data_IF_521180959007
#
_entry.id   IF_521180959007
#
_cell.length_a   1.000
_cell.length_b   1.000
_cell.length_c   1.000
_cell.angle_alpha   90.00
_cell.angle_beta   90.00
_cell.angle_gamma   90.00
#
_symmetry.space_group_name_H-M   'P 1'
#
loop_
_entity.id
_entity.type
_entity.pdbx_description
1 polymer ?
#
# COMPACT_ATOMS: atom_id res chain seq x y z
N UNK A 1 20.13 -3.31 30.39
CA UNK A 1 20.57 -4.36 29.43
C UNK A 1 19.18 -3.69 28.89
N UNK A 2 18.46 -2.38 28.53
CA UNK A 2 17.31 -2.10 27.38
C UNK A 2 17.45 -3.15 26.56
N UNK A 3 16.55 -4.12 26.22
CA UNK A 3 15.78 -4.27 24.71
C UNK A 3 15.83 -3.60 23.99
N UNK A 4 17.23 -3.29 22.71
CA UNK A 4 16.85 -2.14 22.13
C UNK A 4 15.57 -3.35 20.63
N UNK A 5 14.28 -2.74 21.47
CA UNK A 5 13.26 -3.21 20.65
C UNK A 5 13.42 -2.28 19.03
N UNK A 6 13.59 -3.76 18.31
CA UNK A 6 13.92 -3.71 16.93
C UNK A 6 12.85 -2.72 16.42
N UNK A 7 12.63 -1.42 15.84
CA UNK A 7 12.11 -0.63 15.05
C UNK A 7 11.46 -1.45 13.36
N UNK A 8 10.38 -2.04 13.29
CA UNK A 8 10.43 -1.95 11.23
C UNK A 8 9.70 -0.67 10.85
N UNK A 9 10.35 0.06 9.70
CA UNK A 9 10.09 1.02 9.00
C UNK A 9 9.47 0.25 7.62
N UNK A 10 8.27 1.04 7.40
CA UNK A 10 7.71 0.86 5.97
C UNK A 10 7.43 2.15 5.83
N UNK A 11 8.15 2.69 4.36
CA UNK A 11 7.89 3.53 3.35
C UNK A 11 7.07 3.34 2.13
N UNK A 12 5.29 4.41 2.22
CA UNK A 12 4.70 4.03 1.56
C UNK A 12 4.26 5.26 0.93
N UNK A 13 3.43 4.87 -0.91
CA UNK A 13 2.53 6.26 -1.05
C UNK A 13 1.27 5.50 -0.89
N UNK A 14 0.53 6.21 -0.11
CA UNK A 14 -0.71 6.85 0.35
C UNK A 14 -1.86 6.43 -1.32
N UNK A 15 -2.61 5.87 -1.21
CA UNK A 15 -3.72 5.95 -1.97
C UNK A 15 -4.88 5.93 -2.12
N UNK A 16 -5.87 6.92 -2.33
CA UNK A 16 -7.03 6.69 -2.66
C UNK A 16 -8.02 5.86 -3.74
N UNK A 17 -8.66 4.81 -3.30
CA UNK A 17 -8.65 3.90 -4.15
C UNK A 17 -10.55 4.16 -4.07
N UNK A 18 -11.31 4.37 -4.92
CA UNK A 18 -12.80 5.14 -4.94
C UNK A 18 -13.36 3.52 -5.77
N UNK A 19 -13.91 2.78 -5.39
CA UNK A 19 -14.78 1.94 -5.97
C UNK A 19 -16.45 2.28 -5.81
N UNK A 20 -16.81 1.67 -7.27
CA UNK A 20 -18.13 1.86 -7.03
C UNK A 20 -19.00 1.12 -5.85
N UNK A 21 -18.82 0.09 -6.14
CA UNK A 21 -19.12 -0.58 -4.21
C UNK A 21 -18.41 -1.33 -3.80
N UNK A 22 -18.73 -1.74 -2.45
CA UNK A 22 -17.69 -2.16 -1.52
C UNK A 22 -16.72 -3.33 -1.96
N UNK A 23 -15.53 -3.38 -2.20
CA UNK A 23 -14.93 -4.61 -2.45
C UNK A 23 -15.35 -6.20 -1.36
N UNK A 24 -15.48 -5.76 -0.33
CA UNK A 24 -16.16 -6.70 0.66
C UNK A 24 -17.47 -7.49 0.00
N UNK A 25 -17.76 -6.86 -1.18
CA UNK A 25 -18.90 -7.94 -1.25
C UNK A 25 -18.85 -8.48 -2.55
N UNK A 26 -17.09 -8.85 -2.75
CA UNK A 26 -16.85 -9.51 -3.48
C UNK A 26 -15.96 -10.67 -3.39
N UNK A 27 -14.92 -10.91 -2.32
CA UNK A 27 -14.56 -11.38 -1.73
C UNK A 27 -15.12 -11.98 -0.77
N UNK A 28 -14.88 -13.61 -0.91
CA UNK A 28 -15.92 -14.41 0.14
C UNK A 28 -15.40 -14.22 1.61
N UNK A 29 -15.81 -14.19 2.65
CA UNK A 29 -15.19 -14.42 3.76
C UNK A 29 -14.20 -15.48 4.02
N UNK A 30 -14.76 -16.91 3.82
CA UNK A 30 -14.07 -17.81 4.08
C UNK A 30 -12.79 -18.25 3.48
N UNK A 31 -12.49 -16.89 2.27
CA UNK A 31 -11.38 -17.08 2.05
C UNK A 31 -10.44 -16.30 2.00
N UNK A 32 -10.82 -15.60 3.05
CA UNK A 32 -9.72 -14.31 3.35
C UNK A 32 -9.22 -14.98 4.48
N UNK A 33 -7.88 -14.20 4.86
CA UNK A 33 -6.93 -14.52 5.51
C UNK A 33 -6.95 -13.76 6.71
N UNK A 34 -6.58 -13.59 7.91
CA UNK A 34 -6.56 -12.66 8.73
C UNK A 34 -6.73 -11.12 8.69
N UNK A 35 -5.46 -10.57 8.02
CA UNK A 35 -5.66 -9.46 7.34
C UNK A 35 -7.01 -9.18 6.09
N UNK A 36 -7.45 -10.00 5.74
CA UNK A 36 -8.62 -9.67 5.09
C UNK A 36 -8.72 -8.84 3.81
N UNK A 37 -9.60 -7.75 3.82
CA UNK A 37 -9.16 -7.10 3.19
C UNK A 37 -8.50 -5.54 3.37
N UNK A 38 -7.32 -5.42 1.97
CA UNK A 38 -7.11 -3.84 2.21
C UNK A 38 -7.59 -2.54 2.39
N UNK A 39 -8.13 -2.12 3.03
CA UNK A 39 -9.25 -0.75 2.57
C UNK A 39 -8.72 0.73 3.26
N UNK A 40 -7.29 0.38 3.62
CA UNK A 40 -6.05 1.68 3.58
C UNK A 40 -4.99 1.37 2.30
N UNK A 41 -5.39 1.61 1.20
CA UNK A 41 -4.90 1.64 -0.42
C UNK A 41 -3.32 2.22 -0.13
N UNK A 42 -2.38 1.42 -0.22
CA UNK A 42 -0.91 1.74 -0.65
C UNK A 42 -0.15 1.37 -1.42
N UNK A 43 0.91 2.14 -1.99
CA UNK A 43 1.86 1.36 -2.54
C UNK A 43 3.27 1.34 -1.92
N UNK A 44 3.81 0.08 -0.88
CA UNK A 44 4.74 0.02 -0.53
C UNK A 44 6.30 0.43 -1.15
N UNK A 45 7.02 1.75 -0.73
CA UNK A 45 8.02 2.19 -1.37
C UNK A 45 9.19 1.32 -0.93
N UNK A 46 9.33 1.11 0.15
CA UNK A 46 10.34 0.35 1.02
C UNK A 46 9.87 -0.41 2.22
N UNK A 47 10.27 -1.34 2.34
CA UNK A 47 10.27 -2.46 3.43
C UNK A 47 11.47 -2.50 4.33
N UNK A 48 11.48 -1.89 5.66
CA UNK A 48 12.60 -1.67 6.23
C UNK A 48 12.84 -2.66 7.38
N UNK A 49 13.38 -3.64 7.51
CA UNK A 49 13.07 -4.84 8.36
C UNK A 49 13.57 -4.73 9.65
N UNK A 50 13.51 -4.34 10.92
CA UNK A 50 14.18 -4.29 12.30
C UNK A 50 15.66 -3.09 11.72
N UNK A 51 14.79 -1.95 11.12
CA UNK A 51 15.39 -0.53 10.72
C UNK A 51 14.69 0.33 10.92
N UNK A 52 15.05 1.62 11.95
CA UNK A 52 14.85 3.02 12.12
C UNK A 52 14.64 3.56 10.75
N UNK A 53 14.10 4.31 9.93
CA UNK A 53 14.15 5.26 8.82
C UNK A 53 13.20 6.40 9.83
N UNK A 54 14.27 7.31 9.50
CA UNK A 54 13.95 9.25 9.65
C UNK A 54 13.28 9.56 8.79
N UNK A 55 11.31 10.08 9.25
CA UNK A 55 11.02 10.69 8.47
C UNK A 55 11.97 11.79 7.62
N UNK A 56 12.27 12.59 8.57
CA UNK A 56 13.22 13.76 7.68
C UNK A 56 14.24 13.51 6.44
N UNK A 57 14.82 12.59 6.74
CA UNK A 57 15.35 11.67 5.39
C UNK A 57 14.70 11.60 4.29
N UNK A 58 13.60 10.94 5.05
CA UNK A 58 13.33 10.05 3.42
C UNK A 58 12.34 11.34 2.86
N UNK A 59 12.11 12.79 3.25
CA UNK A 59 11.44 13.54 2.75
C UNK A 59 12.17 14.69 2.18
N UNK A 60 13.66 14.52 2.34
CA UNK A 60 14.81 14.80 1.61
C UNK A 60 15.10 14.28 0.44
N UNK A 61 15.06 12.72 0.50
CA UNK A 61 15.18 11.66 -0.55
C UNK A 61 13.98 11.19 -1.56
N UNK A 62 13.12 12.11 -1.08
CA UNK A 62 11.76 12.07 -1.79
C UNK A 62 12.06 12.71 -3.01
N UNK A 63 11.85 12.41 -4.32
CA UNK A 63 11.88 12.92 -5.53
C UNK A 63 11.29 14.22 -5.84
N UNK A 64 11.98 15.57 -6.50
CA UNK A 64 11.27 16.55 -6.35
C UNK A 64 9.67 16.28 -7.25
N UNK A 65 9.69 15.57 -8.24
CA UNK A 65 9.13 15.08 -9.44
C UNK A 65 7.55 14.53 -8.95
N UNK A 66 8.04 13.46 -7.86
CA UNK A 66 6.83 13.27 -7.16
C UNK A 66 6.21 14.05 -6.33
N UNK A 67 7.20 14.77 -5.71
CA UNK A 67 6.18 15.61 -4.30
C UNK A 67 5.41 17.02 -5.46
N UNK A 68 6.24 17.15 -6.46
CA UNK A 68 5.31 18.38 -7.19
C UNK A 68 4.19 17.18 -7.93
N UNK A 69 3.78 16.69 -8.69
CA UNK A 69 2.83 16.08 -8.70
C UNK A 69 1.90 15.58 -7.67
N UNK A 70 2.28 15.14 -6.33
CA UNK A 70 1.34 14.95 -5.50
C UNK A 70 0.56 16.23 -5.29
N UNK A 71 1.14 17.64 -4.90
CA UNK A 71 1.11 18.69 -4.56
C UNK A 71 -0.50 19.06 -5.97
N UNK A 72 0.39 18.58 -7.08
CA UNK A 72 -0.78 18.86 -8.45
C UNK A 72 -2.04 18.61 -8.45
N UNK A 73 -1.89 16.91 -8.32
CA UNK A 73 -3.00 16.14 -8.27
C UNK A 73 -3.87 16.31 -7.07
N UNK A 74 -3.36 17.07 -5.50
CA UNK A 74 -4.09 17.34 -4.90
C UNK A 74 -5.21 18.95 -5.36
N UNK A 75 -4.25 20.05 -5.99
CA UNK A 75 -4.71 20.94 -6.11
C UNK A 75 -5.77 21.00 -6.82
N UNK A 76 -6.06 19.84 -8.17
CA UNK A 76 -6.52 19.76 -9.13
C UNK A 76 -7.65 18.91 -8.77
N UNK A 77 -7.62 17.84 -7.94
CA UNK A 77 -8.56 17.03 -7.64
C UNK A 77 -8.49 15.57 -8.71
N UNK A 78 -7.21 15.53 -9.55
CA UNK A 78 -6.97 14.78 -10.36
C UNK A 78 -7.25 13.13 -9.80
N UNK A 79 -8.01 12.29 -10.36
CA UNK A 79 -8.06 10.85 -10.42
C UNK A 79 -7.77 10.31 -11.66
N UNK A 80 -6.95 9.22 -11.75
CA UNK A 80 -6.97 8.50 -12.30
C UNK A 80 -8.12 7.13 -12.53
N UNK A 81 -8.18 6.64 -14.12
CA UNK A 81 -8.95 5.34 -13.85
C UNK A 81 -7.85 4.37 -13.23
N UNK A 82 -8.39 3.12 -13.06
CA UNK A 82 -7.76 2.44 -12.62
C UNK A 82 -6.46 1.31 -13.12
N UNK A 83 -7.35 1.15 -14.15
CA UNK A 83 -6.68 0.44 -15.34
C UNK A 83 -5.54 1.16 -15.97
N UNK A 84 -5.74 2.63 -16.03
CA UNK A 84 -4.86 3.55 -16.96
C UNK A 84 -3.14 3.10 -15.92
N UNK A 85 -2.85 3.10 -14.97
CA UNK A 85 -2.12 2.76 -14.27
C UNK A 85 -1.80 1.33 -13.69
N UNK A 86 -2.49 0.56 -13.30
CA UNK A 86 -2.54 -0.61 -12.87
C UNK A 86 -3.18 -1.97 -13.77
N UNK A 87 -2.58 -2.98 -13.32
CA UNK A 87 -3.16 -4.62 -13.27
C UNK A 87 -3.63 -5.27 -12.34
N UNK A 88 -4.66 -5.74 -12.65
CA UNK A 88 -5.01 -6.93 -11.65
C UNK A 88 -4.52 -8.29 -11.88
N UNK A 89 -3.87 -8.51 -10.81
CA UNK A 89 -2.92 -9.72 -10.83
C UNK A 89 -2.70 -10.38 -9.73
N UNK A 90 -1.95 -11.43 -9.16
CA UNK A 90 -1.29 -11.79 -7.80
C UNK A 90 0.12 -12.17 -8.39
N UNK A 91 1.06 -12.24 -7.28
CA UNK A 91 2.52 -12.69 -7.08
C UNK A 91 2.64 -14.09 -7.75
N UNK A 92 3.70 -14.45 -8.17
CA UNK A 92 4.18 -15.70 -8.96
C UNK A 92 4.65 -16.67 -7.03
N UNK A 93 4.20 -17.65 -7.21
CA UNK A 93 3.64 -18.86 -6.11
C UNK A 93 2.58 -18.55 -5.16
N UNK A 94 1.97 -18.02 -6.11
CA UNK A 94 0.17 -17.74 -5.21
C UNK A 94 0.64 -17.35 -3.77
N UNK A 95 1.17 -15.85 -3.38
CA UNK A 95 1.42 -16.16 -2.07
C UNK A 95 -0.13 -15.38 -1.04
N UNK A 96 -0.45 -15.71 -1.90
CA UNK A 96 -2.54 -15.28 -1.08
C UNK A 96 -2.79 -13.86 -1.11
N UNK A 97 -2.01 -12.91 -2.05
CA UNK A 97 -2.45 -11.73 -2.42
C UNK A 97 -2.94 -11.13 -3.76
N UNK A 98 -4.21 -11.08 -3.77
CA UNK A 98 -4.98 -10.12 -4.92
C UNK A 98 -4.87 -8.57 -4.93
N UNK A 99 -3.75 -8.23 -5.50
CA UNK A 99 -3.13 -7.06 -6.03
C UNK A 99 -3.48 -6.66 -7.70
N UNK A 100 -3.15 -4.82 -7.34
CA UNK A 100 -3.39 -3.89 -8.23
C UNK A 100 -1.81 -4.15 -8.87
N UNK A 101 -1.11 -4.49 -9.84
CA UNK A 101 0.65 -3.76 -9.79
C UNK A 101 0.53 -2.83 -10.83
N UNK A 102 1.36 -1.90 -10.29
CA UNK A 102 1.49 -0.73 -11.33
C UNK A 102 2.55 -0.61 -12.45
N UNK A 103 1.88 -0.69 -13.57
CA UNK A 103 2.32 -0.74 -15.22
C UNK A 103 3.84 0.00 -15.19
N UNK A 104 4.88 -1.27 -15.80
CA UNK A 104 6.31 -0.41 -16.08
C UNK A 104 6.76 0.56 -17.07
N UNK A 105 5.27 0.50 -17.84
CA UNK A 105 5.53 2.43 -18.44
C UNK A 105 5.00 3.31 -17.89
N UNK A 106 4.27 3.38 -16.91
CA UNK A 106 3.70 4.75 -16.36
C UNK A 106 5.17 5.17 -15.46
N UNK A 107 4.37 6.14 -15.56
CA UNK A 107 5.87 7.62 -14.97
C UNK A 107 5.88 7.06 -13.36
N UNK A 108 4.85 7.10 -13.03
CA UNK A 108 4.56 6.77 -11.20
C UNK A 108 5.73 5.03 -11.00
N UNK A 109 5.77 4.47 -11.95
CA UNK A 109 6.68 2.97 -11.76
C UNK A 109 8.15 3.82 -12.05
N UNK A 110 8.44 4.50 -12.41
CA UNK A 110 9.58 4.79 -12.76
C UNK A 110 10.44 6.26 -11.59
N UNK A 111 8.95 6.33 -11.20
CA UNK A 111 9.53 7.22 -9.68
C UNK A 111 9.65 7.05 -8.42
N UNK A 112 8.81 5.88 -8.34
CA UNK A 112 8.60 5.30 -7.23
C UNK A 112 10.07 4.07 -7.52
N UNK A 113 10.37 3.21 -8.67
CA UNK A 113 11.79 2.15 -8.34
C UNK A 113 12.87 3.61 -8.07
N UNK A 114 13.09 4.59 -8.85
CA UNK A 114 14.05 4.98 -8.09
C UNK A 114 14.21 5.68 -7.11
N UNK A 115 13.30 5.65 -6.19
CA UNK A 115 12.76 6.03 -4.75
C UNK A 115 13.37 5.05 -4.18
N UNK A 116 13.07 3.91 -4.39
CA UNK A 116 13.43 2.54 -3.62
C UNK A 116 14.60 2.19 -3.80
N UNK A 117 15.47 2.41 -5.00
CA UNK A 117 16.66 1.93 -4.85
C UNK A 117 17.67 2.81 -4.41
N UNK A 118 17.41 4.48 -4.00
CA UNK A 118 17.84 5.36 -3.31
C UNK A 118 17.67 5.03 -1.95
N UNK A 119 16.45 5.14 -1.09
CA UNK A 119 16.39 4.25 0.16
C UNK A 119 16.87 3.02 0.60
N UNK A 120 17.01 1.81 -0.69
CA UNK A 120 17.73 0.79 0.20
C UNK A 120 19.70 1.10 -0.38
N UNK A 121 19.53 1.76 -1.42
CA UNK A 121 21.47 2.33 -1.00
C UNK A 121 21.91 2.73 0.46
N UNK A 122 20.92 4.01 0.51
CA UNK A 122 21.14 4.81 1.61
C UNK A 122 21.21 4.53 2.89
N UNK A 123 20.21 3.54 3.02
CA UNK A 123 20.35 2.72 4.70
C UNK A 123 20.76 0.90 4.53
N UNK A 124 21.70 0.89 3.46
CA UNK A 124 22.69 -0.27 2.95
C UNK A 124 21.28 -1.69 3.30
N UNK A 125 20.02 -1.72 3.12
CA UNK A 125 19.36 -2.87 2.74
C UNK A 125 18.96 -3.52 1.76
N UNK A 126 19.52 -4.97 2.35
CA UNK A 126 19.21 -5.59 0.51
C UNK A 126 17.88 -6.27 0.85
N UNK A 127 17.90 -5.75 -0.85
CA UNK A 127 16.02 -5.87 -1.32
C UNK A 127 16.06 -7.24 -1.03
N UNK A 128 14.36 -7.34 0.31
CA UNK A 128 13.59 -8.64 0.21
C UNK A 128 13.44 -9.47 -1.12
N UNK A 129 13.05 -8.81 -2.68
CA UNK A 129 12.87 -9.40 -3.76
C UNK A 129 13.68 -9.15 -4.63
N UNK A 130 14.21 -9.62 -6.00
CA UNK A 130 15.06 -9.47 -6.88
C UNK A 130 14.43 -8.27 -7.68
N UNK A 131 13.29 -8.22 -7.95
CA UNK A 131 12.50 -7.28 -8.42
C UNK A 131 11.89 -6.56 -7.57
N UNK A 132 11.80 -5.37 -7.98
CA UNK A 132 10.58 -4.42 -6.88
C UNK A 132 9.72 -4.15 -8.22
N UNK A 133 8.43 -4.46 -7.33
CA UNK A 133 6.96 -5.01 -8.01
C UNK A 133 6.00 -3.40 -7.36
N UNK A 134 6.08 -2.37 -7.39
CA UNK A 134 4.93 -1.33 -6.79
C UNK A 134 3.45 -2.10 -7.00
N UNK A 135 2.86 -1.86 -6.14
CA UNK A 135 1.41 -2.57 -6.42
C UNK A 135 0.57 -2.35 -4.86
N UNK A 136 -0.59 -1.88 -5.24
CA UNK A 136 -1.60 -2.18 -4.21
C UNK A 136 -1.91 -3.41 -4.00
N UNK A 137 -2.45 -3.60 -2.43
CA UNK A 137 -2.89 -5.09 -2.20
C UNK A 137 -4.46 -4.79 -2.06
N UNK A 138 -5.55 -5.66 -2.45
CA UNK A 138 -6.75 -5.64 -2.32
C UNK A 138 -7.31 -6.46 -1.39
N UNK A 139 -6.77 -7.19 -1.16
CA UNK A 139 -7.29 -8.65 -0.28
C UNK A 139 -5.94 -9.69 -0.17
N UNK A 140 -5.94 -9.95 1.09
CA UNK A 140 -5.06 -11.19 1.60
C UNK A 140 -5.76 -12.44 1.85
N UNK A 141 -6.07 -13.17 0.72
CA UNK A 141 -6.73 -14.71 0.93
C UNK A 141 -5.78 -15.79 1.22
N UNK A 142 -5.97 -17.19 1.20
CA UNK A 142 -5.95 -18.32 1.44
C UNK A 142 -5.00 -18.77 0.11
N UNK A 143 -3.99 -19.55 0.54
CA UNK A 143 -3.11 -19.84 -1.13
C UNK A 143 -3.75 -20.79 -1.69
N UNK A 144 -3.50 -20.65 -3.01
CA UNK A 144 -4.28 -21.38 -4.28
C UNK A 144 -5.63 -20.75 -4.40
N UNK A 145 -5.94 -19.24 -3.47
CA UNK A 145 -7.24 -19.09 -4.59
C UNK A 145 -7.07 -17.27 -5.04
N UNK A 146 -5.62 -17.29 -5.33
CA UNK A 146 -5.96 -16.03 -5.85
C UNK A 146 -6.59 -15.65 -7.28
N UNK A 147 -6.19 -16.60 -8.03
CA UNK A 147 -6.27 -16.89 -9.25
C UNK A 147 -7.78 -17.23 -9.74
N UNK A 148 -8.48 -17.36 -8.39
CA UNK A 148 -10.35 -17.40 -8.85
C UNK A 148 -10.75 -15.87 -8.33
N UNK A 149 -9.86 -14.89 -8.34
CA UNK A 149 -10.22 -13.15 -8.10
C UNK A 149 -9.38 -12.50 -9.11
N UNK A 150 -8.35 -12.79 -9.53
CA UNK A 150 -7.84 -12.40 -10.82
C UNK A 150 -8.69 -12.54 -11.94
N UNK A 151 -9.09 -13.91 -12.23
CA UNK A 151 -10.37 -14.03 -13.09
C UNK A 151 -11.90 -13.81 -12.88
N UNK A 152 -12.29 -12.98 -11.82
CA UNK A 152 -13.43 -13.08 -11.16
C UNK A 152 -13.77 -11.90 -12.19
N UNK A 153 -14.44 -12.15 -12.92
CA UNK A 153 -15.34 -10.44 -13.87
C UNK A 153 -15.87 -9.66 -13.24
N UNK A 154 -16.76 -10.12 -12.22
CA UNK A 154 -17.53 -8.98 -11.40
C UNK A 154 -16.11 -8.20 -10.37
N UNK A 155 -14.80 -8.08 -10.22
CA UNK A 155 -14.03 -7.74 -9.69
C UNK A 155 -13.46 -6.82 -10.97
N UNK A 156 -13.04 -7.50 -11.52
CA UNK A 156 -12.64 -6.38 -13.03
C UNK A 156 -13.72 -5.82 -13.41
N UNK A 157 -14.87 -5.85 -13.53
CA UNK A 157 -16.05 -5.07 -13.87
C UNK A 157 -16.30 -3.39 -12.71
N UNK A 158 -15.84 -3.97 -11.26
CA UNK A 158 -15.58 -3.08 -10.28
C UNK A 158 -14.68 -2.05 -10.95
N UNK A 159 -13.17 -2.71 -10.88
CA UNK A 159 -12.08 -2.02 -11.33
C UNK A 159 -11.82 -1.13 -11.93
N UNK A 160 -12.43 -1.67 -13.48
CA UNK A 160 -12.70 -0.49 -14.17
C UNK A 160 -13.53 0.51 -14.39
N UNK A 161 -14.51 0.85 -13.38
CA UNK A 161 -15.60 1.69 -13.10
C UNK A 161 -14.38 2.70 -11.44
N UNK A 162 -13.82 1.91 -11.00
CA UNK A 162 -13.06 2.52 -10.06
C UNK A 162 -11.70 3.75 -10.47
N UNK A 163 -11.32 4.55 -9.59
CA UNK A 163 -10.86 5.56 -9.75
C UNK A 163 -9.67 5.40 -8.55
N UNK A 164 -8.39 6.15 -8.77
CA UNK A 164 -7.26 6.12 -8.17
C UNK A 164 -6.52 7.20 -7.79
N UNK A 165 -6.43 8.20 -6.86
CA UNK A 165 -5.22 8.93 -6.70
C UNK A 165 -4.47 8.77 -5.28
N UNK A 166 -2.99 8.85 -6.27
CA UNK A 166 -1.99 8.84 -5.22
C UNK A 166 -1.77 10.21 -4.21
N UNK A 167 -2.25 9.97 -3.42
CA UNK A 167 -1.94 11.21 -2.44
C UNK A 167 -0.59 11.69 -1.71
N UNK A 168 -0.50 10.52 -0.58
CA UNK A 168 0.68 11.12 0.38
C UNK A 168 1.84 9.91 0.77
N UNK A 169 3.05 10.62 0.49
CA UNK A 169 4.35 9.39 1.20
C UNK A 169 3.72 9.55 2.39
N UNK A 170 4.11 8.45 3.27
CA UNK A 170 3.82 8.08 4.68
C UNK A 170 5.05 7.10 4.86
N UNK A 171 5.66 7.35 6.40
CA UNK A 171 6.27 6.88 7.07
C UNK A 171 5.61 5.69 8.11
N UNK A 172 5.29 4.38 8.31
CA UNK A 172 4.83 3.67 9.52
C UNK A 172 6.09 3.14 10.67
N UNK A 173 5.66 3.08 11.81
CA UNK A 173 6.52 2.57 12.33
C UNK A 173 6.13 1.61 13.60
N UNK A 174 6.59 0.09 13.10
CA UNK A 174 6.00 -1.16 14.52
C UNK A 174 6.94 -1.06 15.31
N UNK A 175 6.52 -0.76 16.31
CA UNK A 175 7.70 -0.89 17.37
C UNK A 175 7.63 -2.31 18.28
N UNK A 176 7.26 -3.16 17.82
CA UNK A 176 6.86 -4.95 18.26
C UNK A 176 5.59 -4.85 18.96
N UNK A 177 4.65 -3.77 19.48
CA UNK A 177 3.65 -4.13 20.21
C UNK A 177 2.49 -3.75 19.49
N UNK A 178 2.52 -4.62 17.75
CA UNK A 178 1.39 -4.16 16.54
C UNK A 178 0.86 -3.07 16.89
N UNK A 179 1.00 -1.67 17.21
CA UNK A 179 0.47 -0.45 16.87
C UNK A 179 1.23 0.14 16.17
N UNK A 180 0.99 0.47 14.83
CA UNK A 180 1.85 1.07 13.59
C UNK A 180 1.51 2.53 14.04
N UNK A 181 2.42 3.74 14.18
CA UNK A 181 2.43 5.06 13.80
C UNK A 181 2.46 5.29 12.23
N UNK A 182 1.85 5.96 11.88
CA UNK A 182 1.98 6.52 10.79
C UNK A 182 2.04 8.04 10.35
N UNK A 183 3.47 8.26 9.87
CA UNK A 183 3.85 9.90 9.59
C UNK A 183 3.62 10.32 8.24
N UNK A 184 2.56 11.23 7.96
CA UNK A 184 3.04 12.16 6.93
C UNK A 184 3.86 12.56 6.11
N UNK A 185 4.62 12.57 5.42
CA UNK A 185 5.99 13.23 5.01
C UNK A 185 6.16 14.49 4.03
N UNK A 186 5.04 13.99 3.27
CA UNK A 186 5.09 15.38 1.99
C UNK A 186 4.24 16.61 2.16
N UNK A 187 3.56 16.79 3.75
CA UNK A 187 3.14 18.40 3.98
C UNK A 187 3.30 18.28 5.63
N UNK A 188 4.12 20.01 5.69
CA UNK A 188 3.98 20.26 6.95
C UNK A 188 3.11 19.79 8.22
N UNK A 189 2.36 18.90 8.03
CA UNK A 189 1.16 18.69 9.23
C UNK A 189 1.57 17.21 9.65
N UNK A 190 2.31 17.27 10.73
CA UNK A 190 2.76 16.23 11.27
C UNK A 190 1.51 15.72 11.71
N UNK A 191 0.52 15.11 11.33
CA UNK A 191 -0.62 14.46 11.95
C UNK A 191 -0.10 12.79 12.16
N UNK A 192 0.62 12.85 13.51
CA UNK A 192 0.76 11.31 13.54
C UNK A 192 -0.90 10.59 13.59
N UNK A 193 -1.25 9.90 12.68
CA UNK A 193 -2.00 8.64 12.89
C UNK A 193 -1.52 7.90 13.23
N UNK A 194 -2.85 6.75 14.47
CA UNK A 194 -2.33 5.96 14.91
C UNK A 194 -2.99 4.40 14.74
N UNK A 195 -2.76 3.41 14.25
CA UNK A 195 -3.71 2.49 13.47
C UNK A 195 -3.65 1.25 14.46
N UNK A 196 -4.68 0.66 14.61
CA UNK A 196 -4.35 -0.15 15.31
C UNK A 196 -5.14 -1.46 14.64
N UNK A 197 -4.23 -2.37 13.95
CA UNK A 197 -4.63 -3.39 13.29
C UNK A 197 -5.82 -4.41 13.69
N UNK A 198 -6.05 -4.28 15.19
CA UNK A 198 -7.10 -5.14 15.76
C UNK A 198 -8.63 -3.96 15.51
N UNK A 199 -8.48 -2.45 15.49
CA UNK A 199 -9.06 -1.79 15.12
C UNK A 199 -10.10 -2.08 14.06
N UNK A 200 -9.03 -2.36 12.91
CA UNK A 200 -9.55 -2.83 11.07
C UNK A 200 -9.82 -3.78 11.72
N UNK A 201 -9.49 -4.74 12.14
CA UNK A 201 -10.35 -6.37 11.96
C UNK A 201 -11.50 -6.17 12.65
N UNK A 202 -11.84 -5.31 13.43
CA UNK A 202 -13.06 -5.10 14.04
C UNK A 202 -14.22 -4.73 12.93
N UNK A 203 -13.69 -3.24 12.16
CA UNK A 203 -14.34 -2.75 11.17
C UNK A 203 -15.00 -3.67 10.27
N UNK A 204 -13.85 -4.28 9.49
CA UNK A 204 -14.04 -5.16 8.59
C UNK A 204 -14.93 -6.70 9.39
N UNK A 205 -14.81 -7.24 10.24
CA UNK A 205 -15.96 -8.07 11.18
C UNK A 205 -16.97 -7.30 10.96
N UNK A 206 -17.28 -6.51 11.45
CA UNK A 206 -18.78 -5.46 11.89
C UNK A 206 -19.14 -5.47 10.46
N UNK A 207 -18.56 -5.09 9.40
CA UNK A 207 -19.14 -5.11 7.99
C UNK A 207 -19.53 -6.15 7.16
N UNK A 208 -18.62 -7.55 7.52
CA UNK A 208 -18.94 -9.01 7.27
C UNK A 208 -20.28 -9.49 7.95
N UNK A 209 -20.73 -8.89 9.26
CA UNK A 209 -21.39 -9.27 10.00
C UNK A 209 -22.99 -8.83 9.76
N UNK A 210 -22.84 -7.51 8.91
CA UNK A 210 -23.64 -6.31 8.46
C UNK A 210 -25.01 -5.61 9.81
N UNK A 211 -24.10 -5.33 10.59
CA UNK A 211 -24.61 -4.55 11.54
C UNK A 211 -23.90 -3.06 11.54
#
# INVERSE_FOLDING_TARGET
>A
MENDKKVTSCVMLACDLQTPVSLATVFEAEDLKDTGIEFESHITILYARDRFIDKTDVMFDSPESLNSELVNLKSYGEVYPVFDLFELGNFENDSGYVVLKLKENTWWFKVLSEFNEKLLTKYGIEPTFKNYTPHLTLAEIQPGLTQKYVDLEQLRLILEASTVRPEDIIISYDAGDKDYKVHNITYNNTVDRFFRIRDLKREAEEIYRGE
#
